data_IF_334774052117
#
_entry.id   IF_334774052117
#
_cell.length_a   1.000
_cell.length_b   1.000
_cell.length_c   1.000
_cell.angle_alpha   90.00
_cell.angle_beta   90.00
_cell.angle_gamma   90.00
#
_symmetry.space_group_name_H-M   'P 1'
#
loop_
_entity.id
_entity.type
_entity.pdbx_description
1 polymer ?
#
# COMPACT_ATOMS: atom_id res chain seq x y z
N UNK A 1 34.76 20.58 46.24
CA UNK A 1 35.32 20.09 45.38
C UNK A 1 34.17 18.94 44.81
N UNK A 2 32.61 19.51 44.72
CA UNK A 2 31.71 18.67 44.55
C UNK A 2 30.94 19.28 43.01
N UNK A 3 30.91 20.54 42.78
CA UNK A 3 30.20 21.18 41.66
C UNK A 3 30.28 20.48 39.98
N UNK A 4 31.96 20.42 40.00
CA UNK A 4 32.87 19.57 38.53
C UNK A 4 31.93 18.37 38.28
N UNK A 5 31.78 17.63 39.22
CA UNK A 5 31.44 16.13 38.87
C UNK A 5 30.21 15.78 38.14
N UNK A 6 29.37 16.48 38.98
CA UNK A 6 27.50 17.00 38.58
C UNK A 6 27.64 16.73 37.25
N UNK A 7 28.43 18.15 36.88
CA UNK A 7 28.07 18.63 35.60
C UNK A 7 28.77 17.54 34.59
N UNK A 8 29.55 16.82 34.64
CA UNK A 8 29.99 15.94 33.82
C UNK A 8 28.97 14.79 33.77
N UNK A 9 28.28 14.39 34.93
CA UNK A 9 27.42 13.26 34.50
C UNK A 9 26.21 13.71 33.78
N UNK A 10 25.74 14.99 34.04
CA UNK A 10 24.69 15.19 33.37
C UNK A 10 25.20 15.08 31.66
N UNK A 11 26.37 15.58 31.80
CA UNK A 11 26.37 15.83 30.14
C UNK A 11 26.29 14.27 29.06
N UNK A 12 27.35 13.26 30.03
CA UNK A 12 27.12 12.06 29.88
C UNK A 12 26.38 11.48 29.55
N UNK A 13 25.52 11.49 30.20
CA UNK A 13 23.96 11.11 30.64
C UNK A 13 23.56 11.51 29.13
N UNK A 14 23.07 12.75 28.92
CA UNK A 14 22.58 13.71 27.87
C UNK A 14 23.50 12.53 26.68
N UNK A 15 24.68 12.51 26.63
CA UNK A 15 25.07 11.99 25.64
C UNK A 15 25.01 10.57 25.21
N UNK A 16 24.37 9.93 26.68
CA UNK A 16 24.20 8.34 25.94
C UNK A 16 22.30 8.18 25.37
N UNK A 17 21.71 8.94 25.87
CA UNK A 17 20.42 9.53 25.64
C UNK A 17 20.50 9.59 24.21
N UNK A 18 21.35 10.32 23.63
CA UNK A 18 21.24 10.83 22.13
C UNK A 18 21.53 9.33 21.49
N UNK A 19 22.53 8.75 22.13
CA UNK A 19 22.63 7.47 20.95
C UNK A 19 21.70 6.08 20.82
N UNK A 20 20.07 6.19 21.35
CA UNK A 20 19.38 5.47 21.44
C UNK A 20 18.56 5.57 20.15
N UNK A 21 18.94 6.10 19.52
CA UNK A 21 18.03 6.55 18.29
C UNK A 21 18.03 5.05 17.31
N UNK A 22 17.02 3.86 17.88
CA UNK A 22 16.66 2.57 17.53
C UNK A 22 16.49 3.32 16.23
N UNK A 23 17.13 2.67 15.03
CA UNK A 23 17.03 2.66 13.64
C UNK A 23 15.22 1.96 13.58
N UNK A 24 13.97 2.53 13.59
CA UNK A 24 12.95 1.67 12.86
C UNK A 24 13.49 1.66 11.38
N UNK A 25 13.50 0.38 11.33
CA UNK A 25 13.81 -0.23 9.87
C UNK A 25 11.89 -0.61 9.58
N UNK A 26 11.60 0.71 8.55
CA UNK A 26 10.18 0.65 8.13
C UNK A 26 9.92 0.08 7.01
N UNK A 27 11.11 -0.92 6.28
CA UNK A 27 11.12 -1.58 5.14
C UNK A 27 10.80 -2.64 5.11
N UNK A 28 10.12 -3.39 5.76
CA UNK A 28 9.30 -4.90 5.69
C UNK A 28 7.68 -5.21 6.49
N UNK A 29 7.22 -3.94 6.59
CA UNK A 29 5.79 -3.60 6.77
C UNK A 29 5.17 -3.60 5.46
N UNK A 30 4.84 -3.79 4.61
CA UNK A 30 3.59 -3.77 3.96
C UNK A 30 2.97 -5.05 3.67
N UNK A 31 3.73 -6.21 3.59
CA UNK A 31 3.10 -7.43 3.01
C UNK A 31 3.00 -8.29 4.65
N UNK A 32 3.43 -7.56 5.62
CA UNK A 32 2.92 -8.14 7.26
C UNK A 32 2.11 -7.63 7.22
N UNK A 33 1.53 -6.20 7.21
CA UNK A 33 0.25 -5.39 7.86
C UNK A 33 -0.75 -5.93 7.15
N UNK A 34 -0.92 -6.29 6.45
CA UNK A 34 -2.12 -7.06 5.00
C UNK A 34 -2.37 -8.53 5.91
N UNK A 35 -3.60 -8.84 5.77
CA UNK A 35 -4.46 -10.11 5.67
C UNK A 35 -4.20 -10.88 4.30
N UNK A 36 -3.82 -11.52 3.80
CA UNK A 36 -4.00 -12.52 2.64
C UNK A 36 -5.10 -13.62 2.65
N UNK A 37 -5.33 -14.23 3.59
CA UNK A 37 -5.83 -15.05 3.48
C UNK A 37 -7.24 -14.52 4.10
N UNK A 38 -7.25 -13.35 4.18
CA UNK A 38 -8.70 -12.68 4.21
C UNK A 38 -9.07 -12.02 2.85
N UNK A 39 -8.34 -12.34 2.01
CA UNK A 39 -8.66 -11.46 0.23
C UNK A 39 -10.14 -11.65 -0.30
N UNK A 40 -10.61 -10.74 -0.67
CA UNK A 40 -11.81 -10.57 -1.04
C UNK A 40 -12.06 -9.90 -2.63
N UNK A 41 -12.86 -9.94 -3.26
CA UNK A 41 -12.93 -9.16 -4.53
C UNK A 41 -14.09 -8.92 -4.66
N UNK A 42 -14.49 -7.56 -5.05
CA UNK A 42 -16.23 -6.89 -5.28
C UNK A 42 -15.96 -6.11 -6.63
N UNK A 43 -16.95 -5.51 -7.30
CA UNK A 43 -17.18 -4.22 -8.08
C UNK A 43 -16.95 -3.07 -7.18
N UNK A 44 -16.20 -1.81 -7.37
CA UNK A 44 -16.18 -0.87 -6.99
C UNK A 44 -15.90 0.31 -8.22
N UNK A 45 -16.26 1.68 -7.45
CA UNK A 45 -15.70 2.74 -8.57
C UNK A 45 -14.86 3.61 -7.62
N UNK A 46 -14.20 3.78 -8.26
CA UNK A 46 -13.12 4.70 -8.11
C UNK A 46 -13.53 6.17 -7.79
N UNK A 47 -12.63 6.45 -6.38
CA UNK A 47 -13.06 8.02 -6.63
C UNK A 47 -11.83 9.13 -6.87
N UNK A 48 -10.51 8.27 -6.22
CA UNK A 48 -9.14 8.93 -6.31
C UNK A 48 -8.32 7.72 -7.31
N UNK A 49 -7.41 8.56 -7.75
CA UNK A 49 -6.05 7.60 -8.23
C UNK A 49 -4.91 8.80 -7.88
N UNK A 50 -3.87 8.12 -6.71
CA UNK A 50 -2.53 8.92 -6.25
C UNK A 50 -1.45 8.60 -6.73
N UNK A 51 -0.63 8.71 -8.27
CA UNK A 51 0.40 8.28 -8.57
C UNK A 51 1.58 8.72 -7.47
N UNK A 52 1.75 8.16 -6.66
CA UNK A 52 2.84 8.90 -5.35
C UNK A 52 3.63 8.31 -4.90
N UNK A 53 4.74 8.28 -4.60
CA UNK A 53 5.84 7.25 -4.02
C UNK A 53 5.33 7.43 -2.58
N UNK A 54 5.83 5.95 -2.11
CA UNK A 54 6.75 5.10 -2.35
C UNK A 54 5.75 4.15 -3.04
N UNK A 55 4.22 4.27 -2.82
CA UNK A 55 3.52 3.15 -3.58
C UNK A 55 1.98 4.45 -3.62
N UNK A 56 1.68 3.73 -5.35
CA UNK A 56 0.71 4.51 -5.61
C UNK A 56 -0.68 4.29 -4.85
N UNK A 57 -1.74 4.84 -4.46
CA UNK A 57 -2.77 4.34 -4.05
C UNK A 57 -3.84 4.98 -4.95
N UNK A 58 -5.19 4.02 -4.84
CA UNK A 58 -6.42 4.06 -4.97
C UNK A 58 -7.51 4.44 -3.71
N UNK A 59 -8.31 5.09 -4.02
CA UNK A 59 -9.53 5.17 -3.36
C UNK A 59 -10.56 4.90 -4.03
N UNK A 60 -11.76 4.07 -3.27
CA UNK A 60 -12.85 3.28 -4.02
C UNK A 60 -14.11 3.00 -2.96
N UNK A 61 -15.20 3.12 -3.59
CA UNK A 61 -17.02 2.72 -3.07
C UNK A 61 -16.92 1.48 -3.83
N UNK A 62 -17.42 0.47 -2.73
CA UNK A 62 -17.96 -0.73 -2.89
C UNK A 62 -19.70 -0.37 -2.71
N UNK A 63 -20.08 -0.99 -3.28
CA UNK A 63 -21.65 -0.64 -2.78
C UNK A 63 -22.28 -1.70 -2.97
N UNK A 64 -22.59 -2.62 -3.73
CA UNK A 64 -23.04 -3.88 -4.18
C UNK A 64 -23.07 -4.76 -3.39
N UNK A 65 -21.77 -4.99 -2.38
CA UNK A 65 -21.33 -6.29 -1.67
C UNK A 65 -21.81 -5.58 -0.21
N UNK A 66 -22.71 -6.48 0.60
CA UNK A 66 -23.21 -5.93 1.55
C UNK A 66 -22.30 -5.94 2.82
N UNK A 67 -21.21 -7.05 2.46
CA UNK A 67 -20.19 -7.27 3.42
C UNK A 67 -18.41 -6.31 3.57
N UNK A 68 -18.64 -5.72 2.42
CA UNK A 68 -17.54 -5.31 1.90
C UNK A 68 -18.05 -3.67 2.01
N UNK A 69 -19.27 -3.21 1.66
CA UNK A 69 -19.73 -1.83 1.43
C UNK A 69 -19.64 -0.86 2.08
N UNK A 70 -18.73 0.49 1.28
CA UNK A 70 -18.29 1.47 1.96
C UNK A 70 -16.90 2.17 1.48
N UNK A 71 -16.61 3.38 1.62
CA UNK A 71 -15.16 4.15 1.21
C UNK A 71 -13.78 3.24 1.51
N UNK A 72 -13.26 3.08 0.54
CA UNK A 72 -11.88 2.04 0.55
C UNK A 72 -10.73 2.65 0.28
N UNK A 73 -9.73 2.88 1.02
CA UNK A 73 -8.28 3.33 0.85
C UNK A 73 -7.22 2.08 0.29
N UNK A 74 -6.39 1.98 -0.74
CA UNK A 74 -5.79 0.60 -1.35
C UNK A 74 -4.18 1.44 -1.55
N UNK A 75 -3.79 0.39 -0.75
CA UNK A 75 -2.01 0.52 -1.32
C UNK A 75 -1.59 -0.29 -2.94
N UNK A 76 -1.17 0.11 -3.36
CA UNK A 76 -0.19 -0.65 -4.57
C UNK A 76 0.89 -0.92 -4.75
N UNK A 77 1.44 -2.38 -4.87
CA UNK A 77 2.59 -2.79 -4.26
C UNK A 77 4.12 -2.20 -5.30
N UNK A 78 3.37 -2.33 -6.93
CA UNK A 78 4.48 -1.27 -7.32
C UNK A 78 4.80 0.38 -7.33
N UNK A 79 5.65 0.29 -6.88
CA UNK A 79 6.11 1.68 -6.83
C UNK A 79 6.39 2.14 -8.34
N UNK A 80 6.11 3.87 -8.53
CA UNK A 80 6.37 4.33 -9.70
C UNK A 80 7.06 3.75 -11.00
N UNK A 81 8.31 3.67 -10.34
CA UNK A 81 9.41 3.21 -11.31
C UNK A 81 9.00 1.44 -11.77
N UNK A 82 8.57 0.69 -10.70
CA UNK A 82 7.98 -0.81 -11.36
C UNK A 82 6.75 -0.52 -12.08
N UNK A 83 5.90 0.68 -11.91
CA UNK A 83 5.10 0.97 -12.75
C UNK A 83 4.92 1.28 -14.31
N UNK A 84 6.13 2.09 -14.18
CA UNK A 84 6.85 3.00 -15.87
C UNK A 84 7.38 1.67 -16.78
N UNK A 85 8.16 0.30 -15.28
CA UNK A 85 8.77 -0.24 -16.50
C UNK A 85 8.06 -1.74 -17.08
N UNK A 86 6.73 -1.45 -16.70
CA UNK A 86 5.66 -2.54 -17.02
C UNK A 86 4.91 -1.85 -17.73
N UNK A 87 4.87 -0.27 -18.63
CA UNK A 87 4.37 0.23 -19.23
C UNK A 87 3.28 1.26 -18.50
N UNK A 88 3.10 1.25 -17.53
CA UNK A 88 2.27 2.43 -17.08
C UNK A 88 2.88 3.63 -16.35
N UNK A 89 3.09 4.23 -17.08
CA UNK A 89 3.37 6.06 -16.90
C UNK A 89 2.02 6.36 -16.68
N UNK A 90 2.59 7.35 -15.28
CA UNK A 90 2.00 8.04 -14.81
C UNK A 90 0.58 8.68 -15.29
N UNK A 91 0.56 8.97 -16.85
CA UNK A 91 -0.44 9.52 -17.27
C UNK A 91 -1.50 8.58 -18.28
N UNK A 92 -0.76 7.03 -18.35
CA UNK A 92 -1.86 5.82 -18.57
C UNK A 92 -2.24 5.51 -17.32
N UNK A 93 -2.04 5.55 -15.56
CA UNK A 93 -2.86 4.79 -14.94
C UNK A 93 -3.80 5.84 -14.73
N UNK A 94 -2.99 7.63 -14.36
CA UNK A 94 -4.20 8.32 -14.37
C UNK A 94 -5.48 8.24 -14.99
N UNK A 95 -5.21 7.66 -16.25
CA UNK A 95 -6.65 7.86 -17.06
C UNK A 95 -7.70 6.69 -17.23
N UNK A 96 -6.95 5.32 -16.52
CA UNK A 96 -7.44 4.30 -16.59
C UNK A 96 -7.95 4.54 -15.29
N UNK A 97 -7.61 5.21 -14.33
CA UNK A 97 -8.50 4.77 -12.62
C UNK A 97 -8.59 6.56 -12.44
N UNK A 98 -9.26 6.87 -13.45
CA UNK A 98 -9.78 8.66 -13.46
C UNK A 98 -11.27 8.05 -12.90
N UNK A 99 -11.93 9.27 -11.29
CA UNK A 99 -12.78 9.27 -11.05
C UNK A 99 -13.85 8.75 -11.48
N UNK A 100 -14.87 7.77 -10.70
CA UNK A 100 -16.23 7.55 -11.93
C UNK A 100 -15.50 5.90 -12.66
N UNK A 101 -14.43 5.81 -12.90
CA UNK A 101 -14.30 4.07 -13.39
C UNK A 101 -14.67 3.06 -12.46
N UNK A 102 -15.77 2.33 -13.14
CA UNK A 102 -15.49 0.85 -12.99
C UNK A 102 -14.67 -0.21 -12.97
N UNK A 103 -14.32 -0.41 -11.77
CA UNK A 103 -13.71 -1.94 -11.79
C UNK A 103 -13.60 -2.93 -10.97
N UNK A 104 -13.38 -4.56 -11.19
CA UNK A 104 -13.25 -5.39 -10.08
C UNK A 104 -12.07 -5.41 -9.64
N UNK A 105 -12.19 -5.03 -8.13
CA UNK A 105 -10.61 -5.08 -7.18
C UNK A 105 -10.36 -6.08 -6.28
N UNK A 106 -9.91 -6.57 -6.65
CA UNK A 106 -8.91 -8.18 -5.34
C UNK A 106 -8.10 -7.30 -4.66
N UNK A 107 -8.82 -7.46 -3.34
CA UNK A 107 -7.72 -6.91 -1.99
C UNK A 107 -7.39 -7.78 -1.00
N UNK A 108 -6.21 -7.69 -0.07
CA UNK A 108 -6.68 -8.20 1.21
C UNK A 108 -6.24 -7.01 2.58
N UNK A 109 -7.31 -6.87 3.48
CA UNK A 109 -7.55 -6.09 4.25
C UNK A 109 -6.47 -5.77 5.20
N UNK A 110 -6.09 -4.79 6.20
CA UNK A 110 -5.49 -4.41 6.73
C UNK A 110 -5.72 -5.46 8.06
N UNK A 111 -4.36 -5.91 8.75
CA UNK A 111 -4.38 -6.68 9.84
C UNK A 111 -5.17 -5.52 11.04
N UNK A 112 -4.24 -4.25 11.13
CA UNK A 112 -4.89 -3.50 12.25
C UNK A 112 -6.63 -3.23 12.04
N UNK A 113 -7.38 -3.13 11.03
CA UNK A 113 -8.39 -3.00 10.49
C UNK A 113 -9.01 -1.58 10.17
N UNK A 114 -10.39 -1.38 9.75
CA UNK A 114 -10.57 -0.31 9.17
C UNK A 114 -10.40 -0.57 7.89
N UNK A 115 -11.28 0.60 7.15
CA UNK A 115 -11.21 0.55 5.53
C UNK A 115 -9.87 1.10 4.45
N UNK A 116 -8.89 0.07 5.09
CA UNK A 116 -7.47 0.24 4.40
C UNK A 116 -7.51 -1.53 3.63
N UNK A 117 -6.58 -1.28 2.68
CA UNK A 117 -6.41 -2.61 1.91
C UNK A 117 -4.96 -2.95 1.08
N UNK A 118 -4.69 -3.66 1.29
CA UNK A 118 -3.44 -4.15 -0.11
C UNK A 118 -4.22 -4.34 -0.94
N UNK A 119 -3.82 -3.77 -2.42
CA UNK A 119 -4.08 -4.08 -3.69
C UNK A 119 -3.62 -5.12 -4.37
N UNK A 120 -3.90 -6.30 -4.31
CA UNK A 120 -3.46 -7.35 -5.00
C UNK A 120 -4.20 -7.37 -6.87
N UNK A 121 -5.12 -7.00 -7.57
CA UNK A 121 -5.88 -7.01 -8.55
C UNK A 121 -6.27 -5.70 -8.61
N UNK A 122 -6.16 -5.68 -10.19
CA UNK A 122 -7.62 -4.45 -10.31
C UNK A 122 -7.54 -4.73 -11.41
N UNK A 123 -8.81 -5.14 -12.27
CA UNK A 123 -9.62 -5.27 -13.40
C UNK A 123 -10.45 -4.09 -14.22
N UNK A 124 -10.60 -3.58 -15.56
CA UNK A 124 -11.10 -2.95 -15.90
C UNK A 124 -13.02 -3.71 -16.21
N UNK A 125 -14.00 -2.90 -17.01
CA UNK A 125 -15.09 -4.36 -17.38
C UNK A 125 -14.98 -5.26 -17.82
N UNK A 126 -13.77 -4.86 -18.91
CA UNK A 126 -13.97 -5.82 -20.01
C UNK A 126 -12.78 -7.23 -19.33
N UNK A 127 -12.69 -7.32 -18.24
CA UNK A 127 -11.82 -8.15 -17.51
C UNK A 127 -10.44 -7.99 -17.88
N UNK A 128 -9.88 -7.24 -18.13
CA UNK A 128 -8.62 -6.71 -18.64
C UNK A 128 -7.51 -5.93 -17.46
N UNK A 129 -6.86 -6.68 -16.83
CA UNK A 129 -5.73 -6.25 -15.85
C UNK A 129 -4.96 -4.66 -16.22
N UNK A 130 -5.40 -4.35 -14.99
CA UNK A 130 -5.27 -2.53 -14.96
C UNK A 130 -3.64 -2.65 -13.78
N UNK A 131 -2.56 -1.86 -14.28
CA UNK A 131 -1.40 -1.97 -13.05
C UNK A 131 -0.79 -2.87 -13.28
N UNK A 132 -1.19 -4.17 -13.63
CA UNK A 132 -0.29 -5.44 -13.57
C UNK A 132 1.10 -4.95 -13.40
N UNK A 133 1.92 -5.23 -12.77
CA UNK A 133 3.22 -5.18 -12.42
C UNK A 133 3.70 -6.97 -12.06
N UNK A 134 3.96 -7.94 -12.96
CA UNK A 134 4.53 -9.34 -12.24
C UNK A 134 3.79 -10.38 -11.38
N UNK A 135 4.08 -11.19 -11.23
CA UNK A 135 3.65 -12.53 -9.98
C UNK A 135 3.72 -11.58 -8.88
N UNK A 136 3.43 -11.62 -8.06
CA UNK A 136 3.51 -11.36 -6.47
C UNK A 136 4.26 -11.81 -6.05
N UNK A 137 5.22 -11.92 -5.20
CA UNK A 137 6.14 -12.36 -4.47
C UNK A 137 5.60 -13.83 -3.66
N UNK A 138 5.67 -14.70 -4.03
CA UNK A 138 4.78 -16.15 -3.59
C UNK A 138 3.39 -16.37 -4.25
N UNK A 139 3.06 -15.63 -4.87
CA UNK A 139 1.95 -15.95 -6.17
C UNK A 139 2.50 -17.65 -7.25
N UNK A 140 1.43 -18.38 -7.29
CA UNK A 140 1.83 -19.53 -7.96
C UNK A 140 1.91 -18.65 -9.54
N UNK A 141 2.77 -19.51 -10.75
CA UNK A 141 2.69 -18.86 -12.14
C UNK A 141 1.24 -18.79 -12.34
N UNK A 142 0.70 -17.54 -12.83
CA UNK A 142 -0.35 -17.71 -13.30
C UNK A 142 -0.67 -19.03 -14.66
N UNK A 143 -1.12 -19.45 -15.06
CA UNK A 143 -1.88 -20.51 -16.32
C UNK A 143 -1.90 -19.62 -17.83
N UNK A 144 -0.93 -19.61 -18.14
CA UNK A 144 -0.77 -19.35 -19.72
C UNK A 144 -1.83 -19.79 -20.78
N UNK A 145 -3.24 -19.12 -20.67
CA UNK A 145 -4.12 -19.35 -22.06
C UNK A 145 -3.54 -20.55 -22.98
#
# INVERSE_FOLDING_TARGET
MTRSHAAVWCVVAVLGALTTSRSLTAHHGTLVSYDRDKAWTAKAVVTEFRYVNPHAQIYFDVKDDKSHAGHWSGELLPNPAQLIASGWTRKRSMDALKAGTTITVTVAPARAGGMVVLIMRILNEKGEELLGGGPLPGAAPRPVP
#
